data_IF_562016760110
#
_entry.id   IF_562016760110
#
_cell.length_a   1.000
_cell.length_b   1.000
_cell.length_c   1.000
_cell.angle_alpha   90.00
_cell.angle_beta   90.00
_cell.angle_gamma   90.00
#
_symmetry.space_group_name_H-M   'P 1'
#
loop_
_entity.id
_entity.type
_entity.pdbx_description
1 polymer ?
#
# COMPACT_ATOMS: atom_id res chain seq x y z
N UNK A 1 -16.65 10.01 -1.35
CA UNK A 1 -14.94 9.41 -1.56
C UNK A 1 -14.80 9.45 -3.15
N UNK A 2 -13.45 9.74 -3.15
CA UNK A 2 -13.79 9.67 -4.89
C UNK A 2 -12.56 8.78 -5.14
N UNK A 3 -13.33 7.88 -6.01
CA UNK A 3 -12.16 6.75 -6.67
C UNK A 3 -11.08 6.93 -6.90
N UNK A 4 -10.38 7.93 -7.58
CA UNK A 4 -9.00 7.69 -7.72
C UNK A 4 -8.63 8.85 -7.27
N UNK A 5 -8.41 9.52 -6.15
CA UNK A 5 -8.01 10.19 -5.41
C UNK A 5 -6.79 9.08 -4.48
N UNK A 6 -5.92 8.60 -5.22
CA UNK A 6 -4.65 8.17 -4.67
C UNK A 6 -3.44 9.34 -4.83
N UNK A 7 -3.11 9.95 -3.71
CA UNK A 7 -2.19 10.38 -3.87
C UNK A 7 -0.52 10.38 -3.36
N UNK A 8 0.39 11.02 -3.26
CA UNK A 8 1.60 10.53 -2.80
C UNK A 8 1.60 10.56 -1.32
N UNK A 9 0.24 10.34 -0.82
CA UNK A 9 -0.04 10.39 0.31
C UNK A 9 -0.01 8.86 1.05
N UNK A 10 -0.54 8.29 -0.19
CA UNK A 10 -0.48 6.27 0.10
C UNK A 10 1.11 6.10 -0.25
N UNK A 11 1.84 7.18 -1.06
CA UNK A 11 3.12 6.06 -1.37
C UNK A 11 4.10 6.37 -0.33
N UNK A 12 4.30 7.67 -0.05
CA UNK A 12 5.54 8.59 1.40
C UNK A 12 4.63 7.68 3.00
N UNK A 13 3.22 7.54 3.11
CA UNK A 13 3.34 7.81 4.30
C UNK A 13 2.07 6.64 4.49
N UNK A 14 1.39 6.10 3.69
CA UNK A 14 0.46 4.85 3.89
C UNK A 14 -0.64 5.02 4.70
N UNK A 15 -1.19 6.27 4.12
CA UNK A 15 -2.07 6.85 5.32
C UNK A 15 -3.98 6.06 4.89
N UNK A 16 -4.12 5.23 5.79
CA UNK A 16 -5.48 5.16 5.87
C UNK A 16 -6.57 5.41 4.44
N UNK A 17 -6.57 4.29 3.29
CA UNK A 17 -7.69 4.94 2.42
C UNK A 17 -8.16 3.52 2.65
N UNK A 18 -9.50 3.60 1.53
CA UNK A 18 -10.44 2.03 1.17
C UNK A 18 -9.98 1.03 0.68
N UNK A 19 -9.94 0.16 0.90
CA UNK A 19 -9.67 -1.33 0.83
C UNK A 19 -9.91 -1.47 -1.03
N UNK A 20 -10.70 -0.95 -1.05
CA UNK A 20 -11.57 -1.25 -2.90
C UNK A 20 -10.79 -0.50 -4.01
N UNK A 21 -10.50 0.81 -3.14
CA UNK A 21 -9.48 1.70 -3.94
C UNK A 21 -8.28 1.48 -4.06
N UNK A 22 -7.10 1.10 -2.99
CA UNK A 22 -5.66 1.06 -3.14
C UNK A 22 -5.58 -0.31 -3.28
N UNK A 23 -6.60 -1.47 -2.60
CA UNK A 23 -6.03 -2.97 -3.23
C UNK A 23 -5.77 -3.32 -4.09
N UNK A 24 -6.14 -2.43 -5.66
CA UNK A 24 -5.40 -2.77 -6.91
C UNK A 24 -4.46 -2.42 -7.31
N UNK A 25 -3.31 -1.69 -6.59
CA UNK A 25 -2.49 -0.58 -6.58
C UNK A 25 -1.40 -1.39 -5.55
N UNK A 26 -1.85 -2.13 -4.29
CA UNK A 26 -0.66 -2.32 -3.82
C UNK A 26 -0.74 -4.04 -3.39
N UNK A 27 0.61 -4.48 -2.86
CA UNK A 27 0.71 -5.85 -2.99
C UNK A 27 -0.34 -6.53 -1.96
N UNK A 28 -0.70 -7.71 -2.01
CA UNK A 28 -1.87 -8.18 -0.78
C UNK A 28 -1.64 -8.18 0.55
N UNK A 29 -2.60 -8.13 1.28
CA UNK A 29 -2.49 -7.95 2.29
C UNK A 29 -1.06 -7.02 2.60
N UNK A 30 -0.87 -5.59 2.28
CA UNK A 30 0.31 -4.60 3.14
C UNK A 30 -0.20 -3.42 3.37
N UNK A 31 -1.33 -3.63 4.16
CA UNK A 31 -1.87 -2.42 4.31
C UNK A 31 -3.25 -2.53 5.12
N UNK A 32 -3.52 -1.39 6.05
CA UNK A 32 -4.62 -1.52 6.86
C UNK A 32 -5.73 -0.67 6.78
N UNK A 33 -6.59 -1.12 5.71
CA UNK A 33 -7.61 -0.59 5.29
C UNK A 33 -8.99 0.13 5.97
N UNK A 34 -9.17 1.43 6.34
CA UNK A 34 -9.93 2.42 7.63
C UNK A 34 -11.14 1.56 7.35
N UNK A 35 -11.85 0.79 5.82
CA UNK A 35 -13.30 0.40 6.25
C UNK A 35 -13.62 -0.84 5.99
N UNK A 36 -12.25 -1.41 6.77
CA UNK A 36 -12.28 -2.77 7.39
C UNK A 36 -12.81 -2.92 8.69
N UNK A 37 -13.05 -1.70 9.28
CA UNK A 37 -14.07 -1.55 10.71
C UNK A 37 -14.83 -0.69 10.60
N UNK A 38 -15.67 -1.04 11.72
CA UNK A 38 -17.12 -0.70 11.88
C UNK A 38 -17.05 0.85 12.27
N UNK A 39 -16.06 1.42 12.58
CA UNK A 39 -15.76 2.27 13.91
C UNK A 39 -14.38 3.12 13.67
N UNK A 40 -14.21 3.82 14.19
CA UNK A 40 -12.38 4.66 14.59
C UNK A 40 -12.02 3.95 15.66
N UNK A 41 -13.15 3.49 16.30
CA UNK A 41 -12.56 3.12 17.81
C UNK A 41 -12.37 1.55 17.48
N UNK A 42 -12.62 0.74 16.84
CA UNK A 42 -12.40 -1.19 16.69
C UNK A 42 -11.06 -0.34 15.68
N UNK A 43 -10.58 0.51 14.71
CA UNK A 43 -9.31 0.83 14.29
C UNK A 43 -7.94 0.66 15.33
N UNK A 44 -8.81 1.45 16.06
CA UNK A 44 -7.57 2.27 17.53
C UNK A 44 -7.40 0.77 18.47
N UNK A 45 -8.22 0.20 18.68
CA UNK A 45 -8.37 -1.32 19.22
C UNK A 45 -7.31 -1.95 18.78
N UNK A 46 -7.82 -2.21 17.42
CA UNK A 46 -6.71 -3.02 16.16
C UNK A 46 -5.09 -2.40 16.26
N UNK A 47 -5.04 -1.48 16.15
CA UNK A 47 -4.17 -0.58 16.06
C UNK A 47 -3.14 -0.69 17.41
N UNK A 48 -3.65 -0.98 18.32
CA UNK A 48 -3.39 -0.99 19.81
C UNK A 48 -2.82 -2.06 19.92
N UNK A 49 -3.60 -3.59 18.96
CA UNK A 49 -3.19 -5.17 18.96
C UNK A 49 -2.15 -5.29 18.44
N UNK A 50 -1.32 -4.29 16.91
CA UNK A 50 -0.33 -4.77 16.24
C UNK A 50 0.67 -4.19 17.20
N UNK A 51 0.23 -2.93 17.69
CA UNK A 51 1.44 -2.44 18.42
C UNK A 51 2.10 -3.60 20.06
N UNK A 52 1.38 -4.18 19.69
CA UNK A 52 1.52 -5.02 21.44
C UNK A 52 2.08 -6.69 20.47
N UNK A 53 1.50 -6.84 19.50
CA UNK A 53 1.41 -7.83 18.96
C UNK A 53 2.53 -8.12 17.71
N UNK A 54 4.20 -8.03 18.19
CA UNK A 54 5.05 -8.09 16.81
C UNK A 54 5.06 -9.18 15.69
N UNK A 55 4.24 -10.08 16.46
CA UNK A 55 4.13 -11.22 14.87
C UNK A 55 3.09 -10.85 13.86
N UNK A 56 2.24 -10.43 14.55
CA UNK A 56 0.96 -9.89 13.44
C UNK A 56 1.54 -8.35 13.30
N UNK A 57 1.76 -7.23 13.47
CA UNK A 57 2.54 -6.52 12.84
C UNK A 57 3.75 -6.55 11.72
N UNK A 58 4.57 -7.92 11.79
CA UNK A 58 5.44 -8.72 10.67
C UNK A 58 4.82 -8.77 9.74
N UNK A 59 3.33 -9.66 9.64
CA UNK A 59 2.58 -9.87 8.98
C UNK A 59 2.27 -9.20 7.63
N UNK A 60 2.12 -7.72 8.00
CA UNK A 60 1.62 -6.81 6.67
C UNK A 60 3.04 -6.37 6.41
N UNK A 61 4.11 -7.31 6.33
CA UNK A 61 5.67 -6.64 5.37
C UNK A 61 5.83 -8.34 4.92
N UNK A 62 5.27 -9.43 5.01
CA UNK A 62 5.16 -10.85 4.08
C UNK A 62 5.80 -10.24 2.67
N UNK A 63 4.78 -9.10 1.90
CA UNK A 63 4.55 -9.21 0.84
C UNK A 63 5.76 -8.93 0.21
N UNK A 64 6.78 -8.15 1.02
CA UNK A 64 8.40 -8.49 0.51
C UNK A 64 8.79 -9.55 0.33
N UNK A 65 9.02 -10.55 0.47
CA UNK A 65 8.95 -11.64 0.22
C UNK A 65 8.62 -12.30 -1.78
N UNK A 66 7.97 -11.87 -2.06
CA UNK A 66 7.57 -11.91 -3.30
C UNK A 66 7.57 -10.43 -4.40
N UNK A 67 7.89 -9.05 -3.66
CA UNK A 67 7.46 -7.77 -4.59
C UNK A 67 8.68 -7.54 -3.77
N UNK A 68 9.40 -6.41 -4.44
CA UNK A 68 10.14 -5.20 -4.87
C UNK A 68 9.64 -4.15 -4.60
N UNK A 69 10.35 -2.86 -4.15
CA UNK A 69 9.82 -1.46 -3.99
C UNK A 69 10.89 -1.34 -5.30
N UNK A 70 10.76 -0.80 -6.27
CA UNK A 70 11.74 0.33 -6.83
C UNK A 70 11.83 1.34 -6.75
N UNK A 71 12.95 2.37 -6.22
CA UNK A 71 12.93 3.81 -6.50
C UNK A 71 13.32 4.18 -7.48
N UNK A 72 12.81 4.96 -8.38
CA UNK A 72 12.91 5.72 -9.14
C UNK A 72 13.96 7.25 -9.20
N UNK A 73 15.00 7.17 -9.47
CA UNK A 73 15.49 8.45 -9.08
C UNK A 73 15.04 9.99 -9.93
N UNK A 74 14.44 9.77 -10.85
CA UNK A 74 13.80 11.22 -11.56
C UNK A 74 14.85 11.32 -12.73
N UNK A 75 15.87 10.64 -12.77
CA UNK A 75 17.03 11.54 -13.49
C UNK A 75 16.70 10.86 -15.11
N UNK A 76 16.24 10.00 -15.30
CA UNK A 76 15.70 9.40 -16.90
C UNK A 76 13.78 9.20 -17.05
N UNK A 77 13.15 10.42 -17.40
CA UNK A 77 12.10 10.66 -17.42
C UNK A 77 11.38 10.47 -18.74
N UNK A 78 11.52 8.98 -18.77
CA UNK A 78 11.02 7.58 -19.91
C UNK A 78 9.62 7.43 -19.30
N UNK A 79 8.98 6.57 -20.22
CA UNK A 79 7.57 6.03 -20.05
C UNK A 79 7.52 5.15 -18.74
N UNK A 80 8.57 4.93 -17.86
CA UNK A 80 8.35 4.28 -17.12
C UNK A 80 8.70 5.28 -15.65
N UNK A 81 8.57 6.15 -15.72
CA UNK A 81 9.26 7.41 -14.80
C UNK A 81 8.09 8.28 -14.30
N UNK A 82 6.77 8.17 -14.64
CA UNK A 82 5.19 9.15 -14.62
C UNK A 82 4.79 8.48 -13.92
N UNK A 83 4.12 7.86 -12.90
CA UNK A 83 4.75 9.06 -11.25
C UNK A 83 5.34 8.68 -10.56
N UNK A 84 5.55 9.76 -10.00
CA UNK A 84 6.69 9.29 -8.73
C UNK A 84 5.81 8.49 -7.59
N UNK A 85 6.69 7.33 -7.46
CA UNK A 85 6.14 6.57 -6.38
C UNK A 85 4.18 5.48 -7.03
N UNK A 86 5.21 4.31 -7.69
CA UNK A 86 4.54 3.08 -7.71
C UNK A 86 3.05 3.15 -8.80
N UNK A 87 2.64 4.09 -9.77
CA UNK A 87 1.52 4.10 -10.56
C UNK A 87 2.33 4.11 -12.28
N UNK A 88 3.20 3.67 -12.56
CA UNK A 88 3.52 3.36 -14.65
C UNK A 88 3.34 1.99 -14.73
N UNK A 89 2.50 1.16 -14.31
CA UNK A 89 2.04 -0.31 -14.90
C UNK A 89 0.73 -0.78 -14.35
N UNK A 90 -0.47 0.05 -14.26
CA UNK A 90 -1.97 -0.16 -15.15
C UNK A 90 -1.08 -1.60 -16.69
N UNK A 91 -0.51 -2.17 -16.60
CA UNK A 91 -1.25 -3.37 -16.73
C UNK A 91 -0.55 -4.52 -15.53
N UNK A 92 0.68 -4.55 -14.86
CA UNK A 92 1.23 -5.10 -14.30
C UNK A 92 1.55 -4.93 -13.08
N UNK A 93 1.18 -4.72 -12.49
CA UNK A 93 0.97 -3.76 -10.74
C UNK A 93 1.66 -5.41 -9.54
N UNK A 94 2.21 -6.52 -10.57
CA UNK A 94 2.73 -7.45 -9.79
C UNK A 94 3.56 -8.19 -10.40
N UNK A 95 4.65 -7.44 -10.42
CA UNK A 95 6.12 -8.17 -10.53
C UNK A 95 6.49 -9.36 -9.48
N UNK A 96 5.32 -9.95 -9.28
CA UNK A 96 5.53 -11.62 -8.74
C UNK A 96 7.22 -12.15 -9.46
N UNK A 97 8.28 -11.46 -8.97
CA UNK A 97 9.56 -12.84 -9.39
C UNK A 97 9.62 -13.94 -9.12
N UNK A 98 8.99 -15.09 -9.74
CA UNK A 98 9.72 -16.69 -9.86
C UNK A 98 10.63 -16.77 -10.28
#
# INVERSE_FOLDING_TARGET
MCEYYITEKLWKHGYMHLRSIVEPFVPPYSFVAVDDFSSPKELAEYMSYLIANKTAYLEYFEWRRDYRVIFLDGRDHNRLERPWGLCQVISECQVKFK
#
